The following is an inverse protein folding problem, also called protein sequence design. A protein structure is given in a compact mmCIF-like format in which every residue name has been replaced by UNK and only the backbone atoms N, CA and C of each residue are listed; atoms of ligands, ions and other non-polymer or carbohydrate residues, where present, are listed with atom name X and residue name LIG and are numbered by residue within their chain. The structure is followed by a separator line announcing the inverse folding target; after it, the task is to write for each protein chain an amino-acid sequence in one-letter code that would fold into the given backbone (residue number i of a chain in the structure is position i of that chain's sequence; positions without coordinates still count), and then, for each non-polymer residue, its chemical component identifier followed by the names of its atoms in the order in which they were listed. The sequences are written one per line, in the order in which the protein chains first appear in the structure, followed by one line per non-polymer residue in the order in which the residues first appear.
data_IF_523628068119
#
_entry.id   IF_523628068119
#
_cell.length_a   1.000
_cell.length_b   1.000
_cell.length_c   1.000
_cell.angle_alpha   90.00
_cell.angle_beta   90.00
_cell.angle_gamma   90.00
#
_symmetry.space_group_name_H-M   'P 1'
#
loop_
_entity.id
_entity.type
_entity.pdbx_description
1 polymer ?
#
# COMPACT_ATOMS: atom_id res chain seq x y z
N UNK A 1 16.10 -19.45 -1.66
CA UNK A 1 16.09 -17.96 -2.37
C UNK A 1 15.68 -17.48 -3.38
N UNK A 2 14.77 -16.65 -3.69
CA UNK A 2 13.84 -16.65 -4.42
C UNK A 2 14.51 -15.63 -5.49
N UNK A 3 14.75 -16.16 -7.02
CA UNK A 3 15.68 -15.77 -7.98
C UNK A 3 15.13 -13.91 -8.42
N UNK A 4 16.09 -13.79 -9.55
CA UNK A 4 15.81 -12.07 -9.89
C UNK A 4 14.29 -11.59 -10.45
N UNK A 5 13.26 -12.31 -10.31
CA UNK A 5 11.89 -12.42 -10.08
C UNK A 5 11.37 -12.73 -8.84
N UNK A 6 11.67 -12.84 -7.54
CA UNK A 6 11.11 -12.55 -6.26
C UNK A 6 9.83 -11.68 -6.31
N UNK A 7 8.64 -11.61 -6.50
CA UNK A 7 7.54 -11.36 -6.07
C UNK A 7 5.92 -11.86 -6.49
N UNK A 8 5.02 -11.74 -5.89
CA UNK A 8 3.58 -11.83 -5.67
C UNK A 8 2.40 -11.00 -5.20
N UNK A 9 1.78 -11.09 -5.47
CA UNK A 9 0.38 -10.41 -4.69
C UNK A 9 -1.04 -11.42 -4.74
N UNK A 10 -2.17 -11.04 -3.78
CA UNK A 10 -2.91 -11.97 -3.29
C UNK A 10 -4.20 -11.58 -4.24
N UNK A 11 -4.30 -11.99 -5.28
CA UNK A 11 -5.96 -12.16 -6.20
C UNK A 11 -7.08 -11.76 -5.33
N UNK A 12 -8.28 -11.32 -5.72
CA UNK A 12 -9.52 -10.72 -4.61
C UNK A 12 -9.74 -12.25 -4.30
N UNK A 13 -9.56 -13.28 -5.06
CA UNK A 13 -10.02 -14.45 -5.34
C UNK A 13 -9.30 -15.33 -4.13
N UNK A 14 -8.05 -14.93 -4.28
CA UNK A 14 -7.59 -15.97 -3.15
C UNK A 14 -7.43 -14.87 -1.75
N UNK A 15 -7.60 -13.51 -2.03
CA UNK A 15 -8.23 -12.65 -0.64
C UNK A 15 -9.60 -13.75 -0.12
N UNK A 16 -10.93 -13.95 -0.63
CA UNK A 16 -12.38 -14.60 -0.43
C UNK A 16 -11.58 -15.74 0.23
N UNK A 17 -10.69 -16.24 -0.39
CA UNK A 17 -10.27 -17.79 -0.10
C UNK A 17 -9.89 -18.02 1.67
N UNK A 18 -8.61 -16.66 1.84
CA UNK A 18 -8.33 -17.17 2.92
C UNK A 18 -9.28 -15.91 4.09
N UNK A 19 -10.08 -15.05 3.76
CA UNK A 19 -11.39 -14.74 4.63
C UNK A 19 -12.36 -15.37 4.95
N UNK A 20 -12.56 -16.63 4.07
CA UNK A 20 -13.48 -18.02 4.57
C UNK A 20 -12.96 -18.48 5.22
N UNK A 21 -11.64 -19.20 4.90
CA UNK A 21 -11.26 -20.01 6.10
C UNK A 21 -10.64 -19.49 7.43
N UNK A 22 -9.79 -18.47 7.71
CA UNK A 22 -10.03 -17.79 9.07
C UNK A 22 -11.13 -17.48 9.52
N UNK A 23 -12.78 -17.41 9.01
CA UNK A 23 -13.83 -17.47 9.48
C UNK A 23 -14.23 -18.69 10.28
N UNK A 24 -13.57 -19.59 9.52
CA UNK A 24 -13.82 -21.35 9.94
C UNK A 24 -13.61 -21.62 11.35
N UNK A 25 -12.49 -20.99 11.47
CA UNK A 25 -10.92 -21.11 12.87
C UNK A 25 -11.20 -19.71 13.60
N UNK A 26 -12.92 -19.29 13.73
CA UNK A 26 -12.95 -18.21 14.46
C UNK A 26 -11.87 -16.79 14.46
N UNK A 27 -11.39 -16.83 13.39
CA UNK A 27 -10.32 -15.63 13.41
C UNK A 27 -11.06 -14.53 12.51
N UNK A 28 -10.70 -12.74 12.85
CA UNK A 28 -10.93 -11.99 12.33
C UNK A 28 -9.73 -11.48 11.10
N UNK A 29 -10.15 -11.42 10.09
CA UNK A 29 -8.75 -10.67 9.21
C UNK A 29 -9.35 -8.92 9.17
N UNK A 30 -8.02 -8.45 9.56
CA UNK A 30 -8.21 -6.65 9.87
C UNK A 30 -7.36 -6.18 8.67
N UNK A 31 -7.64 -6.22 7.36
CA UNK A 31 -6.41 -5.30 6.39
C UNK A 31 -5.66 -4.02 6.78
N UNK A 32 -4.74 -3.75 6.52
CA UNK A 32 -3.66 -2.72 6.50
C UNK A 32 -3.24 -2.03 4.87
N UNK A 33 -3.82 -0.90 5.05
CA UNK A 33 -3.22 -0.04 4.18
C UNK A 33 -2.14 0.70 4.25
N UNK A 34 -0.81 0.30 4.70
CA UNK A 34 -0.06 1.26 5.73
C UNK A 34 0.76 2.71 4.70
N UNK A 35 0.11 3.86 5.66
CA UNK A 35 0.58 5.37 5.02
C UNK A 35 0.82 6.30 6.26
N UNK A 36 1.35 7.56 5.68
CA UNK A 36 1.60 7.80 4.85
C UNK A 36 3.08 7.55 4.50
N UNK A 37 4.08 7.04 5.09
CA UNK A 37 5.20 6.34 5.16
C UNK A 37 4.88 4.54 4.39
N UNK A 38 6.12 4.34 4.02
CA UNK A 38 6.54 2.52 4.19
C UNK A 38 5.53 2.57 2.58
N UNK A 39 5.06 3.73 1.76
CA UNK A 39 4.49 3.07 0.79
C UNK A 39 5.44 3.46 -0.39
N UNK A 40 6.60 3.01 -0.73
CA UNK A 40 7.36 2.56 -1.62
C UNK A 40 7.29 2.22 -2.93
N UNK A 41 6.19 1.13 -3.01
CA UNK A 41 5.67 0.41 -4.20
C UNK A 41 4.80 1.48 -4.69
N UNK A 42 3.63 2.01 -4.01
CA UNK A 42 2.88 2.87 -4.55
C UNK A 42 3.13 3.97 -5.23
N UNK A 43 4.38 4.72 -4.42
CA UNK A 43 4.91 5.94 -4.66
C UNK A 43 5.35 5.50 -6.57
N UNK A 44 6.10 4.03 -6.41
CA UNK A 44 6.66 3.80 -8.01
C UNK A 44 5.41 3.48 -9.32
N UNK A 45 4.68 3.47 -8.92
CA UNK A 45 3.17 2.85 -9.73
C UNK A 45 2.16 4.21 -9.99
N UNK A 46 2.42 5.20 -8.82
CA UNK A 46 1.81 6.54 -8.72
C UNK A 46 2.39 7.43 -8.42
N UNK A 47 3.63 7.93 -9.38
CA UNK A 47 4.39 9.55 -9.08
C UNK A 47 3.06 10.37 -8.68
N UNK A 48 2.40 10.39 -9.12
CA UNK A 48 1.51 11.75 -9.00
C UNK A 48 0.94 11.83 -6.97
N UNK A 49 1.13 10.64 -6.85
CA UNK A 49 1.24 10.80 -4.80
C UNK A 49 2.11 11.71 -4.25
N UNK A 50 3.16 12.15 -5.10
CA UNK A 50 3.89 12.75 -4.61
C UNK A 50 4.26 14.02 -5.25
N UNK A 51 4.62 15.30 -4.78
CA UNK A 51 5.13 16.52 -5.13
C UNK A 51 6.35 16.53 -6.09
N UNK A 52 6.52 17.06 -7.10
CA UNK A 52 7.92 17.05 -7.99
C UNK A 52 8.61 18.20 -7.89
N UNK A 53 8.16 19.39 -7.13
CA UNK A 53 8.49 20.04 -6.58
C UNK A 53 8.86 20.11 -5.34
N UNK A 54 8.93 18.76 -4.53
CA UNK A 54 9.19 18.69 -3.22
C UNK A 54 10.88 18.50 -3.21
N UNK A 55 11.69 19.74 -2.31
CA UNK A 55 12.73 19.74 -1.90
C UNK A 55 13.70 19.08 -0.82
N UNK A 56 12.91 18.69 -0.22
CA UNK A 56 12.72 17.77 1.36
C UNK A 56 14.09 16.89 1.28
N UNK A 57 14.61 16.89 2.02
CA UNK A 57 15.57 15.46 2.31
C UNK A 57 15.24 14.71 2.91
N UNK A 58 14.12 13.70 2.84
CA UNK A 58 13.56 12.38 3.26
C UNK A 58 14.53 11.25 3.64
N UNK A 59 14.46 11.06 4.76
CA UNK A 59 14.86 9.48 5.00
C UNK A 59 14.22 8.97 5.94
N UNK A 60 13.86 7.26 5.37
CA UNK A 60 13.26 6.89 6.55
C UNK A 60 14.34 5.86 7.14
N UNK A 61 13.49 5.01 8.54
CA UNK A 61 14.41 4.42 9.07
C UNK A 61 14.69 3.21 9.01
N UNK A 62 14.56 2.66 7.77
CA UNK A 62 15.27 1.59 6.69
C UNK A 62 16.47 1.69 5.41
N UNK A 63 16.22 3.12 5.02
CA UNK A 63 16.93 3.75 4.80
C UNK A 63 16.61 4.17 3.33
N UNK A 64 15.24 4.03 2.89
CA UNK A 64 14.84 4.33 1.61
C UNK A 64 14.62 5.71 1.76
N UNK A 65 14.30 6.23 0.47
CA UNK A 65 14.35 7.55 0.36
C UNK A 65 13.04 7.42 -0.95
N UNK A 66 11.97 8.42 -1.14
CA UNK A 66 10.89 7.85 -2.06
C UNK A 66 9.90 6.81 -1.70
N UNK A 67 10.08 6.84 0.03
CA UNK A 67 9.08 5.78 0.48
C UNK A 67 7.77 6.55 1.30
N UNK A 68 7.49 7.94 1.02
CA UNK A 68 6.44 8.71 1.19
C UNK A 68 5.17 9.03 0.16
N UNK A 69 4.33 8.98 0.86
CA UNK A 69 2.90 9.92 0.02
C UNK A 69 2.69 11.04 0.74
N UNK A 70 2.79 12.45 -0.43
CA UNK A 70 2.23 13.16 -0.22
C UNK A 70 0.63 14.13 0.48
N UNK A 71 0.40 13.96 1.85
CA UNK A 71 -0.77 14.09 2.14
C UNK A 71 -1.16 15.41 1.68
N UNK A 72 -0.34 16.16 1.24
CA UNK A 72 -0.37 17.64 1.48
C UNK A 72 -1.07 18.02 -0.09
N UNK A 73 -1.53 16.96 -1.30
CA UNK A 73 -1.64 17.20 -2.20
C UNK A 73 -3.48 15.92 -2.87
N UNK A 74 -4.30 16.81 -3.49
CA UNK A 74 -5.29 16.01 -3.53
C UNK A 74 -5.30 14.63 -4.36
N UNK A 75 -4.56 14.26 -5.16
CA UNK A 75 -4.24 13.11 -5.60
C UNK A 75 -4.30 12.23 -4.65
N UNK A 76 -3.75 12.04 -3.45
CA UNK A 76 -3.98 11.61 -2.00
C UNK A 76 -5.02 10.92 -2.05
N UNK A 77 -5.76 12.45 -1.47
CA UNK A 77 -7.10 11.83 -1.05
C UNK A 77 -8.15 11.99 -1.83
N UNK A 78 -7.95 11.39 -3.34
CA UNK A 78 -8.74 10.70 -3.93
C UNK A 78 -8.77 9.50 -4.41
N UNK A 79 -6.96 8.86 -3.85
CA UNK A 79 -6.63 7.38 -4.01
C UNK A 79 -6.64 6.65 -2.61
N UNK A 80 -6.76 7.39 -1.35
CA UNK A 80 -7.18 6.44 -0.57
C UNK A 80 -8.20 6.14 0.36
N UNK A 81 -8.89 6.78 0.08
CA UNK A 81 -10.88 6.30 0.06
C UNK A 81 -11.30 5.39 -1.22
N UNK A 82 -10.77 5.55 -2.32
CA UNK A 82 -10.80 4.39 -3.23
C UNK A 82 -10.44 3.30 -2.97
N UNK A 83 -9.18 3.16 -2.20
CA UNK A 83 -8.20 2.04 -2.23
C UNK A 83 -8.67 1.44 -0.51
N UNK A 84 -9.28 2.33 0.08
CA UNK A 84 -10.40 1.62 1.20
C UNK A 84 -11.63 1.02 1.28
N UNK A 85 -12.17 1.61 0.00
CA UNK A 85 -13.17 1.33 -0.56
C UNK A 85 -13.71 -0.22 -0.91
N UNK A 86 -12.18 -0.33 -1.78
CA UNK A 86 -11.79 -1.43 -2.60
C UNK A 86 -11.69 -2.83 -1.92
N UNK A 87 -11.01 -2.42 -0.95
CA UNK A 87 -10.54 -3.21 0.67
C UNK A 87 -11.64 -3.95 1.04
N UNK A 88 -13.20 -3.32 1.60
CA UNK A 88 -13.50 -3.12 2.26
C UNK A 88 -14.87 -3.93 1.50
N UNK A 89 -14.69 -4.10 0.59
CA UNK A 89 -15.86 -4.68 -0.38
C UNK A 89 -15.69 -6.24 -0.44
#
# INVERSE_FOLDING_TARGET
GGGPRAGGSYSKDDVARIVAHAKQLNIEVMPEIEMPAHAFALTRVMPELRDPADTSVEGSAMGYTGNTINPGIDKTWEVLPALATEVAS
#
